data_IF_542261285504
#
_entry.id   IF_542261285504
#
_cell.length_a   1.000
_cell.length_b   1.000
_cell.length_c   1.000
_cell.angle_alpha   90.00
_cell.angle_beta   90.00
_cell.angle_gamma   90.00
#
_symmetry.space_group_name_H-M   'P 1'
#
loop_
_entity.id
_entity.type
_entity.pdbx_description
1 polymer ?
#
# COMPACT_ATOMS: atom_id res chain seq x y z
N UNK A 1 -8.15 -10.55 -23.52
CA UNK A 1 -7.82 -11.13 -22.04
C UNK A 1 -7.43 -9.92 -21.42
N UNK A 2 -8.08 -9.87 -19.96
CA UNK A 2 -7.64 -8.68 -19.58
C UNK A 2 -5.79 -9.31 -19.04
N UNK A 3 -5.07 -8.21 -19.02
CA UNK A 3 -3.37 -8.21 -18.58
C UNK A 3 -3.37 -8.08 -17.18
N UNK A 4 -2.76 -8.46 -16.34
CA UNK A 4 -2.17 -8.89 -15.22
C UNK A 4 -0.55 -7.97 -15.33
N UNK A 5 -0.17 -6.85 -14.39
CA UNK A 5 0.75 -6.36 -13.72
C UNK A 5 0.88 -6.68 -12.24
N UNK A 6 1.77 -7.30 -11.78
CA UNK A 6 2.53 -7.47 -10.56
C UNK A 6 3.57 -6.69 -10.36
N UNK A 7 3.95 -5.75 -9.32
CA UNK A 7 5.08 -5.26 -8.66
C UNK A 7 5.17 -5.01 -7.53
N UNK A 8 6.00 -5.35 -6.39
CA UNK A 8 6.40 -5.59 -5.40
C UNK A 8 7.60 -4.54 -5.01
N UNK A 9 7.44 -4.32 -3.46
CA UNK A 9 8.53 -3.52 -2.25
C UNK A 9 8.84 -2.36 -3.45
N UNK A 10 8.17 -1.27 -3.43
CA UNK A 10 8.38 -0.10 -3.84
C UNK A 10 8.54 0.81 -3.17
N UNK A 11 8.29 0.40 -1.56
CA UNK A 11 8.56 1.63 -0.35
C UNK A 11 8.83 2.75 -0.61
N UNK A 12 7.91 3.45 -0.95
CA UNK A 12 7.46 4.53 -0.99
C UNK A 12 7.12 5.33 0.38
N UNK A 13 7.77 6.37 0.54
CA UNK A 13 8.00 6.92 1.78
C UNK A 13 7.26 8.40 2.20
N UNK A 14 7.27 8.92 3.25
CA UNK A 14 7.01 10.36 3.11
C UNK A 14 7.54 11.59 2.99
N UNK A 15 8.71 10.74 1.96
CA UNK A 15 9.38 12.61 1.23
C UNK A 15 10.63 13.36 2.45
N UNK A 16 10.97 12.21 3.43
CA UNK A 16 11.87 12.62 4.58
C UNK A 16 13.23 11.50 4.28
N UNK A 17 14.47 12.31 5.00
CA UNK A 17 15.41 11.35 4.68
C UNK A 17 15.87 9.84 4.76
N UNK A 18 14.35 8.95 5.44
CA UNK A 18 14.30 7.83 5.53
C UNK A 18 13.64 7.23 4.47
N UNK A 19 13.16 8.15 3.36
CA UNK A 19 12.23 7.62 2.20
C UNK A 19 13.54 7.49 0.82
N UNK A 20 13.35 5.88 0.52
CA UNK A 20 14.28 5.41 -0.11
C UNK A 20 13.97 5.22 -1.92
N UNK A 21 12.48 5.46 -1.77
CA UNK A 21 12.32 5.75 -3.36
C UNK A 21 11.90 6.67 -4.00
N UNK A 22 13.04 6.83 -5.06
CA UNK A 22 13.41 8.05 -5.53
C UNK A 22 13.15 7.06 -7.29
N UNK A 23 12.27 6.56 -7.50
CA UNK A 23 11.81 6.64 -9.08
C UNK A 23 10.39 6.84 -9.55
N UNK A 24 9.69 8.03 -8.71
CA UNK A 24 8.67 8.31 -9.25
C UNK A 24 8.17 8.38 -10.68
N UNK A 25 8.99 9.16 -11.34
CA UNK A 25 9.13 9.21 -12.46
C UNK A 25 8.69 7.90 -13.91
N UNK A 26 9.50 6.78 -13.02
CA UNK A 26 9.68 5.82 -13.78
C UNK A 26 8.38 4.84 -13.77
N UNK A 27 7.84 4.51 -12.12
CA UNK A 27 6.82 4.04 -11.82
C UNK A 27 5.64 4.59 -12.58
N UNK A 28 5.53 6.40 -12.43
CA UNK A 28 4.57 6.88 -13.01
C UNK A 28 4.58 6.54 -14.82
N UNK A 29 5.39 6.50 -15.76
CA UNK A 29 5.72 5.73 -16.59
C UNK A 29 5.13 4.29 -17.09
N UNK A 30 5.69 3.91 -16.49
CA UNK A 30 5.41 2.07 -16.60
C UNK A 30 4.01 2.17 -15.94
N UNK A 31 3.20 2.68 -15.18
CA UNK A 31 1.70 2.89 -15.24
C UNK A 31 0.82 3.45 -15.84
N UNK A 32 1.61 4.83 -16.72
CA UNK A 32 0.90 5.07 -17.96
C UNK A 32 0.89 4.24 -19.18
N UNK A 33 2.08 3.24 -19.23
CA UNK A 33 1.94 2.63 -20.58
C UNK A 33 1.39 1.27 -20.16
N UNK A 34 0.58 0.69 -19.08
CA UNK A 34 -0.42 0.07 -18.69
C UNK A 34 -1.64 0.14 -19.07
N UNK A 35 -1.90 1.94 -19.30
CA UNK A 35 -3.23 2.53 -19.28
C UNK A 35 -4.05 2.28 -20.37
N UNK A 36 -3.18 1.56 -21.44
CA UNK A 36 -4.24 1.54 -23.04
C UNK A 36 -4.35 0.18 -23.04
N UNK A 37 -4.10 -1.02 -21.96
CA UNK A 37 -3.83 -2.33 -22.29
C UNK A 37 -5.49 -2.91 -22.76
N UNK A 38 -5.36 -3.47 -24.29
CA UNK A 38 -6.51 -3.74 -25.04
C UNK A 38 -7.05 -4.84 -24.02
N UNK A 39 -8.56 -4.50 -23.93
CA UNK A 39 -9.06 -5.55 -22.81
C UNK A 39 -9.17 -5.51 -20.86
N UNK A 40 -8.66 -4.09 -20.47
CA UNK A 40 -8.18 -3.57 -19.55
C UNK A 40 -6.89 -4.68 -19.14
N UNK A 41 -6.19 -3.71 -18.21
CA UNK A 41 -5.12 -3.86 -16.66
C UNK A 41 -5.49 -4.11 -15.66
N UNK A 42 -5.50 -5.20 -14.27
CA UNK A 42 -5.11 -5.42 -13.56
C UNK A 42 -3.87 -5.22 -13.06
N UNK A 43 -3.71 -4.16 -12.16
CA UNK A 43 -2.49 -3.55 -11.79
C UNK A 43 -2.28 -4.07 -10.02
N UNK A 44 -1.13 -5.16 -9.60
CA UNK A 44 -1.09 -5.34 -8.47
C UNK A 44 -0.17 -5.20 -7.75
N UNK A 45 -0.38 -4.64 -6.42
CA UNK A 45 0.95 -4.07 -5.92
C UNK A 45 1.01 -5.06 -4.53
N UNK A 46 1.81 -5.65 -4.98
CA UNK A 46 1.57 -7.37 -4.25
C UNK A 46 3.00 -7.23 -3.09
N UNK A 47 2.75 -6.17 -2.28
CA UNK A 47 3.34 -6.04 -0.48
C UNK A 47 4.55 -4.74 -0.74
N UNK A 48 4.15 -4.16 0.70
CA UNK A 48 5.60 -3.11 0.53
C UNK A 48 5.24 -1.96 -0.29
N UNK A 49 4.39 -1.38 -0.88
CA UNK A 49 3.59 -0.61 -1.70
C UNK A 49 4.11 0.92 -0.92
N UNK A 50 4.00 0.65 0.19
CA UNK A 50 4.34 1.93 1.15
C UNK A 50 5.12 1.64 2.63
N UNK A 51 6.70 2.32 2.41
CA UNK A 51 7.06 2.05 3.89
C UNK A 51 6.52 3.11 4.84
N UNK A 52 5.36 2.70 5.91
CA UNK A 52 5.14 3.27 7.09
C UNK A 52 5.54 2.97 7.90
N UNK A 53 6.47 1.66 8.34
CA UNK A 53 7.15 1.46 9.37
C UNK A 53 8.36 2.29 9.70
N UNK A 54 9.02 3.03 8.45
CA UNK A 54 10.37 3.84 9.08
C UNK A 54 9.48 5.42 9.40
N UNK A 55 8.10 5.52 8.74
CA UNK A 55 7.96 7.19 9.02
C UNK A 55 7.21 7.05 10.42
N UNK A 56 8.07 8.38 11.11
CA UNK A 56 7.76 8.57 12.36
C UNK A 56 6.06 9.35 12.99
N UNK A 57 5.46 8.83 13.54
CA UNK A 57 4.43 9.70 14.11
C UNK A 57 4.81 10.85 14.62
N UNK A 58 4.18 12.29 14.53
CA UNK A 58 4.47 13.32 15.36
C UNK A 58 3.08 13.20 15.98
N UNK A 59 3.56 13.40 17.78
CA UNK A 59 3.07 13.63 19.01
C UNK A 59 3.54 14.69 19.79
N UNK A 60 2.79 15.94 20.40
CA UNK A 60 3.11 16.96 20.34
C UNK A 60 4.25 17.77 19.80
N UNK A 61 4.55 17.31 18.74
CA UNK A 61 5.75 17.76 18.40
C UNK A 61 6.70 17.06 18.25
N UNK A 62 7.34 15.83 19.01
CA UNK A 62 8.41 15.20 18.96
C UNK A 62 7.54 13.60 17.85
N UNK A 63 8.85 13.37 17.46
CA UNK A 63 8.74 12.50 16.24
C UNK A 63 9.08 10.97 16.79
N UNK A 64 7.62 9.76 16.95
CA UNK A 64 8.23 8.92 17.49
C UNK A 64 7.82 7.94 16.74
N UNK A 65 8.46 6.45 17.07
CA UNK A 65 8.07 5.10 16.02
C UNK A 65 7.21 3.98 16.96
N UNK A 66 6.02 4.80 17.32
CA UNK A 66 5.41 4.01 17.74
C UNK A 66 5.25 1.89 17.71
N UNK A 67 5.25 1.54 18.46
CA UNK A 67 4.89 -0.29 18.24
C UNK A 67 3.40 -0.34 17.76
N UNK A 68 2.52 0.14 18.07
CA UNK A 68 1.91 0.05 18.22
C UNK A 68 0.64 1.48 17.06
N UNK A 69 0.10 1.08 15.97
CA UNK A 69 -0.46 1.96 14.75
C UNK A 69 -1.71 2.27 14.76
N UNK A 70 -2.41 3.50 15.61
CA UNK A 70 -3.64 3.29 14.58
C UNK A 70 -4.56 4.25 13.73
N UNK A 71 -5.54 3.45 13.27
CA UNK A 71 -5.81 3.96 11.91
C UNK A 71 -5.55 5.61 11.30
N UNK A 72 -5.38 7.09 12.22
CA UNK A 72 -5.39 8.17 11.85
C UNK A 72 -4.30 8.29 11.45
N UNK A 73 -3.31 7.81 12.91
CA UNK A 73 -1.90 7.72 12.55
C UNK A 73 -1.23 7.30 11.50
N UNK A 74 -1.99 6.44 10.55
CA UNK A 74 -1.85 5.29 9.73
C UNK A 74 -2.08 6.37 8.45
N UNK A 75 -3.13 6.90 8.48
CA UNK A 75 -4.16 7.58 7.76
C UNK A 75 -3.15 8.99 7.42
N UNK A 76 -2.63 9.63 8.66
CA UNK A 76 -1.86 10.72 8.58
C UNK A 76 -0.24 10.17 7.51
N UNK A 77 0.43 9.14 7.79
CA UNK A 77 1.64 8.77 6.71
C UNK A 77 0.86 8.68 5.66
N UNK A 78 0.04 7.85 5.28
CA UNK A 78 -0.79 8.04 3.74
C UNK A 78 -0.82 9.53 3.24
N UNK A 79 -1.23 10.35 3.86
CA UNK A 79 -1.01 12.03 3.60
C UNK A 79 0.23 12.32 3.00
N UNK A 80 1.48 11.96 4.05
CA UNK A 80 2.72 12.46 3.63
C UNK A 80 3.11 11.33 2.30
N UNK A 81 3.00 10.54 1.97
CA UNK A 81 3.49 9.57 1.28
C UNK A 81 2.75 10.36 -0.51
N UNK A 82 1.69 10.62 -0.20
CA UNK A 82 0.60 11.38 -1.50
C UNK A 82 1.55 12.28 -1.63
N UNK A 83 2.15 13.46 -0.27
CA UNK A 83 2.20 14.60 -0.98
C UNK A 83 3.67 14.37 -1.40
N UNK A 84 4.50 13.60 -1.23
CA UNK A 84 5.63 12.89 -1.69
C UNK A 84 5.98 12.72 -3.00
N UNK A 85 5.03 11.70 -3.24
CA UNK A 85 5.11 10.56 -4.72
C UNK A 85 3.89 10.87 -5.04
N UNK A 86 3.29 11.93 -5.53
CA UNK A 86 2.14 12.57 -6.01
C UNK A 86 2.00 12.49 -7.72
N UNK A 87 2.92 12.40 -8.53
CA UNK A 87 3.20 11.97 -9.50
C UNK A 87 2.57 10.78 -9.68
N UNK A 88 3.09 9.39 -9.21
CA UNK A 88 2.56 7.63 -8.74
C UNK A 88 1.26 7.88 -8.70
N UNK A 89 0.84 8.58 -7.38
CA UNK A 89 -1.13 9.11 -7.42
C UNK A 89 -1.73 9.28 -8.33
N UNK A 90 -1.26 10.12 -9.16
CA UNK A 90 -1.99 10.44 -10.59
C UNK A 90 -1.31 9.93 -11.48
N UNK A 91 -0.86 9.13 -11.42
CA UNK A 91 -0.72 7.86 -12.85
C UNK A 91 -1.65 6.78 -12.26
N UNK A 92 -1.74 6.19 -10.87
CA UNK A 92 -2.54 5.13 -10.76
C UNK A 92 -3.65 5.64 -10.64
N UNK A 93 -4.08 7.10 -10.29
CA UNK A 93 -5.86 7.71 -10.80
C UNK A 93 -6.11 7.39 -11.86
N UNK A 94 -5.23 8.02 -12.79
CA UNK A 94 -5.60 7.95 -14.56
C UNK A 94 -5.60 6.84 -15.05
N UNK A 95 -4.46 5.87 -14.41
CA UNK A 95 -4.94 4.12 -14.84
C UNK A 95 -5.96 3.53 -14.27
N UNK A 96 -6.58 3.99 -13.67
CA UNK A 96 -7.92 3.17 -12.91
C UNK A 96 -8.93 4.19 -13.80
N UNK A 97 -8.75 4.73 -14.03
CA UNK A 97 -10.19 5.90 -14.19
C UNK A 97 -10.72 5.24 -16.02
N UNK A 98 -9.55 4.85 -16.40
CA UNK A 98 -10.04 3.68 -17.65
C UNK A 98 -10.49 2.47 -17.95
N UNK A 99 -11.69 2.01 -18.71
CA UNK A 99 -12.49 0.99 -18.70
C UNK A 99 -11.46 -0.02 -18.51
N UNK A 100 -12.06 -1.03 -17.73
CA UNK A 100 -11.23 -2.44 -17.34
C UNK A 100 -10.12 -2.60 -17.08
N UNK A 101 -9.67 -1.10 -16.36
CA UNK A 101 -8.67 -1.12 -15.44
C UNK A 101 -9.38 -1.35 -14.15
N UNK A 102 -8.10 -2.02 -13.37
CA UNK A 102 -8.30 -2.19 -11.97
C UNK A 102 -7.06 -2.46 -10.45
N UNK A 103 -7.19 -1.56 -9.61
CA UNK A 103 -6.14 -1.82 -9.11
C UNK A 103 -6.06 -2.96 -7.59
N UNK A 104 -5.12 -3.46 -6.89
CA UNK A 104 -5.14 -4.50 -6.26
C UNK A 104 -4.17 -4.20 -5.53
N UNK A 105 -4.25 -4.37 -4.21
CA UNK A 105 -3.07 -4.23 -3.18
C UNK A 105 -3.19 -5.43 -2.26
N UNK A 106 -2.24 -6.01 -2.16
CA UNK A 106 -1.15 -7.18 -1.14
C UNK A 106 -1.02 -6.62 -0.26
N UNK A 107 -0.84 -6.99 1.21
CA UNK A 107 -0.53 -6.05 2.85
C UNK A 107 1.24 -7.25 2.63
N UNK A 108 1.86 -6.02 2.96
CA UNK A 108 3.22 -6.46 3.20
C UNK A 108 3.76 -6.20 4.52
N UNK A 109 4.71 -6.10 4.84
CA UNK A 109 5.50 -6.28 6.45
C UNK A 109 5.88 -4.70 6.57
N UNK A 110 5.77 -3.67 5.78
CA UNK A 110 6.09 -2.29 5.57
C UNK A 110 4.65 -1.79 5.52
N UNK A 111 3.82 -2.08 5.28
CA UNK A 111 2.18 -1.59 5.06
C UNK A 111 1.44 -2.24 5.64
N UNK A 112 0.99 -2.97 6.38
CA UNK A 112 0.01 -3.92 7.35
C UNK A 112 -0.94 -3.00 7.91
N UNK A 113 -0.96 -1.47 7.78
CA UNK A 113 -1.99 -0.95 8.00
C UNK A 113 -3.02 -1.32 7.04
N UNK A 114 -2.77 -1.37 5.74
CA UNK A 114 -3.48 -1.82 4.80
C UNK A 114 -4.38 -2.46 4.87
N UNK A 115 -4.65 -3.58 6.01
CA UNK A 115 -5.74 -4.37 6.35
C UNK A 115 -6.88 -3.46 6.82
N UNK A 116 -6.61 -2.52 7.51
CA UNK A 116 -7.71 -1.53 8.56
C UNK A 116 -9.04 -0.79 7.42
N UNK A 117 -10.00 -1.62 7.53
CA UNK A 117 -10.97 -0.71 6.55
C UNK A 117 -10.92 0.87 6.26
N UNK A 118 -10.22 1.70 7.45
CA UNK A 118 -10.74 3.24 7.77
C UNK A 118 -9.45 3.56 7.03
N UNK A 119 -8.29 2.61 6.52
CA UNK A 119 -6.75 3.40 5.89
C UNK A 119 -6.86 3.13 4.43
N UNK A 120 -7.86 1.84 4.41
CA UNK A 120 -8.01 1.21 2.76
C UNK A 120 -9.10 2.39 2.46
N UNK A 121 -10.25 2.88 2.96
CA UNK A 121 -11.04 4.39 2.50
C UNK A 121 -10.74 5.15 2.56
N UNK A 122 -9.48 5.63 3.31
CA UNK A 122 -8.44 7.18 3.29
C UNK A 122 -8.10 6.71 2.03
N UNK A 123 -6.97 5.85 1.85
CA UNK A 123 -6.40 5.60 0.48
C UNK A 123 -7.38 5.92 -0.39
N UNK A 124 -8.23 4.89 -0.96
CA UNK A 124 -9.35 5.09 -1.85
C UNK A 124 -9.70 6.78 -2.56
N UNK A 125 -10.02 7.39 -1.14
CA UNK A 125 -9.99 8.66 -1.18
C UNK A 125 -8.78 9.81 -1.69
N UNK A 126 -7.73 9.27 -1.26
CA UNK A 126 -6.14 10.02 -1.65
C UNK A 126 -5.81 10.02 -2.88
N UNK A 127 -6.54 8.61 -4.00
CA UNK A 127 -6.09 8.12 -4.90
C UNK A 127 -7.32 9.01 -5.59
N UNK A 128 -8.49 9.07 -5.19
CA UNK A 128 -9.32 9.47 -6.10
C UNK A 128 -10.15 8.99 -7.28
N UNK A 129 -10.04 7.69 -6.97
CA UNK A 129 -10.73 6.58 -7.73
C UNK A 129 -12.44 6.19 -6.72
N UNK A 130 -12.99 5.72 -7.90
CA UNK A 130 -13.70 4.89 -6.83
C UNK A 130 -14.08 3.11 -6.53
N UNK A 131 -13.96 3.46 -5.43
CA UNK A 131 -14.01 1.83 -4.58
C UNK A 131 -13.95 1.01 -5.29
N UNK A 132 -15.18 0.59 -6.40
CA UNK A 132 -15.36 -0.73 -7.11
C UNK A 132 -14.03 -0.74 -7.93
N UNK A 133 -13.22 0.16 -8.32
CA UNK A 133 -11.72 0.02 -8.88
C UNK A 133 -10.86 -0.87 -8.16
N UNK A 134 -11.03 -0.35 -7.01
CA UNK A 134 -9.46 -1.19 -6.22
C UNK A 134 -10.22 -2.18 -5.34
N UNK A 135 -9.19 -3.05 -5.03
CA UNK A 135 -9.50 -4.66 -4.41
C UNK A 135 -7.77 -4.54 -3.34
N UNK A 136 -8.60 -4.58 -1.94
CA UNK A 136 -7.93 -5.19 -0.81
C UNK A 136 -7.61 -6.70 -0.81
N UNK A 137 -6.67 -7.05 -1.42
CA UNK A 137 -6.81 -8.71 -1.41
C UNK A 137 -6.65 -9.04 0.59
N UNK A 138 -5.93 -8.41 1.28
CA UNK A 138 -5.31 -9.22 2.10
C UNK A 138 -4.21 -9.51 2.23
N UNK A 139 -3.53 -10.52 2.80
CA UNK A 139 -2.19 -11.09 2.90
C UNK A 139 -1.96 -11.96 1.69
N UNK A 140 -2.73 -12.29 0.91
CA UNK A 140 -2.88 -12.89 -0.46
C UNK A 140 -3.89 -12.84 -1.67
N UNK A 141 -3.16 -12.71 -3.02
CA UNK A 141 -4.19 -12.86 -4.08
C UNK A 141 -4.53 -14.14 -5.03
N UNK A 142 -5.66 -14.33 -4.82
CA UNK A 142 -6.01 -15.75 -5.64
C UNK A 142 -7.36 -15.40 -6.42
N UNK A 143 -6.79 -15.43 -8.31
CA UNK A 143 -7.95 -14.94 -8.98
C UNK A 143 -6.90 -15.48 -10.70
N UNK A 144 -7.55 -16.21 -11.16
CA UNK A 144 -7.49 -16.76 -12.37
C UNK A 144 -6.32 -17.68 -12.56
N UNK A 145 -6.21 -18.39 -11.59
CA UNK A 145 -5.26 -19.33 -11.70
C UNK A 145 -3.91 -18.89 -11.10
N UNK A 146 -3.60 -17.67 -10.27
CA UNK A 146 -2.33 -16.90 -10.08
C UNK A 146 -2.74 -16.71 -8.50
N UNK A 147 -1.78 -17.25 -7.98
CA UNK A 147 -1.48 -17.33 -6.49
C UNK A 147 -0.26 -16.32 -6.06
N UNK A 148 -0.46 -15.29 -5.38
CA UNK A 148 0.19 -14.17 -5.25
C UNK A 148 -0.18 -13.88 -3.51
N UNK A 149 1.56 -13.55 -3.02
CA UNK A 149 2.00 -13.00 -1.39
C UNK A 149 2.67 -12.20 -1.39
N UNK A 150 3.21 -11.65 -0.57
CA UNK A 150 4.48 -10.93 -0.26
C UNK A 150 5.44 -11.71 0.01
N UNK A 151 5.28 -12.91 0.81
CA UNK A 151 6.23 -13.87 1.76
C UNK A 151 6.65 -13.35 2.63
N UNK A 152 6.72 -12.60 3.75
CA UNK A 152 6.94 -11.87 4.48
C UNK A 152 6.59 -12.80 6.02
N UNK A 153 5.53 -13.15 5.69
CA UNK A 153 4.44 -14.34 6.47
C UNK A 153 6.06 -15.58 6.85
N UNK A 154 6.63 -15.77 5.73
CA UNK A 154 7.22 -17.49 6.32
C UNK A 154 8.41 -16.94 6.81
N UNK A 155 8.90 -15.44 6.70
CA UNK A 155 10.81 -15.05 7.40
C UNK A 155 10.02 -15.03 8.84
N UNK A 156 11.43 -15.48 9.37
CA UNK A 156 11.36 -15.34 11.27
C UNK A 156 11.27 -14.06 11.68
N UNK A 157 11.90 -13.41 11.03
CA UNK A 157 12.26 -11.81 11.59
C UNK A 157 11.04 -10.80 11.32
N UNK A 158 10.24 -11.21 9.72
CA UNK A 158 9.42 -9.68 9.17
C UNK A 158 8.11 -10.32 9.29
N UNK A 159 7.78 -11.55 9.97
CA UNK A 159 6.42 -11.94 10.29
C UNK A 159 5.88 -11.41 11.03
N UNK A 160 4.72 -10.64 10.53
CA UNK A 160 3.88 -9.82 11.24
C UNK A 160 2.45 -10.90 11.80
N UNK A 161 2.21 -11.10 12.57
CA UNK A 161 1.32 -12.21 12.99
C UNK A 161 0.08 -11.03 13.13
N UNK A 162 -0.34 -10.53 11.87
CA UNK A 162 -1.63 -9.50 12.00
C UNK A 162 -3.04 -9.88 12.35
N UNK A 163 -2.96 -11.11 11.96
CA UNK A 163 -4.50 -11.95 12.48
C UNK A 163 -4.57 -11.95 14.18
N UNK A 164 -3.58 -12.07 14.63
CA UNK A 164 -3.45 -11.67 15.96
C UNK A 164 -3.46 -10.83 16.62
N UNK A 165 -2.79 -9.48 15.64
CA UNK A 165 -2.78 -8.43 15.67
C UNK A 165 -4.55 -7.86 16.03
N UNK A 166 -4.66 -7.80 14.53
CA UNK A 166 -6.31 -7.56 14.05
C UNK A 166 -7.41 -7.66 15.68
N UNK A 167 -6.67 -9.10 15.72
CA UNK A 167 -8.17 -9.61 16.72
C UNK A 167 -7.65 -9.27 17.86
N UNK A 168 -6.67 -9.01 18.88
CA UNK A 168 -6.17 -8.66 19.79
C UNK A 168 -6.69 -6.96 20.17
N UNK A 169 -6.22 -6.38 18.75
CA UNK A 169 -6.94 -4.78 19.25
C UNK A 169 -8.50 -4.23 18.64
N UNK A 170 -9.41 -5.12 18.61
CA UNK A 170 -10.73 -5.50 17.67
C UNK A 170 -10.68 -4.05 16.20
N UNK A 171 -9.16 -4.91 15.57
CA UNK A 171 -9.14 -3.93 14.46
C UNK A 171 -9.04 -2.53 14.12
N UNK A 172 -8.83 -1.95 15.49
CA UNK A 172 -8.13 -0.56 15.76
C UNK A 172 -6.74 -0.24 15.59
N UNK A 173 -5.85 -1.11 15.58
CA UNK A 173 -4.27 -0.91 15.83
C UNK A 173 -3.51 -2.33 15.04
N UNK A 174 -2.61 -1.71 14.67
CA UNK A 174 -1.66 -3.08 14.57
C UNK A 174 -0.08 -2.78 14.93
N UNK A 175 0.24 -4.03 15.29
CA UNK A 175 1.62 -4.12 15.85
C UNK A 175 2.42 -3.89 14.07
N UNK A 176 3.67 -2.96 14.80
CA UNK A 176 4.42 -2.86 13.25
C UNK A 176 5.56 -4.13 14.04
N UNK A 177 6.22 -4.76 13.25
CA UNK A 177 7.39 -5.32 13.65
C UNK A 177 8.47 -4.18 14.01
N UNK A 178 9.31 -4.27 15.36
CA UNK A 178 10.60 -3.30 16.03
C UNK A 178 11.45 -3.38 14.35
N UNK A 179 11.38 -2.46 14.22
CA UNK A 179 12.86 -1.97 13.15
C UNK A 179 14.19 -1.60 13.92
N UNK A 180 15.12 -3.17 14.31
CA UNK A 180 16.45 -3.05 14.76
C UNK A 180 17.69 -2.70 13.76
#
# INVERSE_FOLDING_TARGET
>A
MKKIAVMSDLEMGGGNLTDDFISDLALSETIDGLKEERGGCELIFNGDTFDTIRMPVLRNGIATHPILLDAESACRKLDLVKKAHGPVFRAIREFCLRKGNSLTFVVGNHDPELIMPEVQKHLVRLLGIPINKVIFAGYCYRKYGIYLEHGHQHDVYFKVETEKAVSRFRQTEIAHTPIF
#
